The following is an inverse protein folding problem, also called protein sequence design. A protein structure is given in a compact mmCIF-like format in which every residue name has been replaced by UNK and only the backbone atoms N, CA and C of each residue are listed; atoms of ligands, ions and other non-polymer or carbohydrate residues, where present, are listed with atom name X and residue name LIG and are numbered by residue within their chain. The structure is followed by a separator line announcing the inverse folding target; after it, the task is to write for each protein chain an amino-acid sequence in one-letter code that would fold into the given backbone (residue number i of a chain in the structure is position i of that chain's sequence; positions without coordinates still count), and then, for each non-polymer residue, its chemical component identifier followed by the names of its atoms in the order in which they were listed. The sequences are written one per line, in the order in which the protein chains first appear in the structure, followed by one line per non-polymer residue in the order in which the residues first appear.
data_IF_162574473147
#
_entry.id   IF_162574473147
#
_cell.length_a   1.000
_cell.length_b   1.000
_cell.length_c   1.000
_cell.angle_alpha   90.00
_cell.angle_beta   90.00
_cell.angle_gamma   90.00
#
_symmetry.space_group_name_H-M   'P 1'
#
loop_
_entity.id
_entity.type
_entity.pdbx_description
1 polymer ?
#
# COMPACT_ATOMS: atom_id res chain seq x y z
N UNK A 1 -10.07 0.09 3.64
CA UNK A 1 -9.61 1.13 3.09
C UNK A 1 -10.33 1.61 2.28
N UNK A 2 -10.47 2.90 2.81
CA UNK A 2 -11.86 3.72 2.30
C UNK A 2 -11.08 4.62 0.76
N UNK A 3 -11.01 3.77 -0.42
CA UNK A 3 -10.86 3.96 -1.39
C UNK A 3 -11.87 4.63 -2.03
N UNK A 4 -12.25 5.72 -2.95
CA UNK A 4 -13.08 6.42 -3.44
C UNK A 4 -12.30 5.66 -5.16
N UNK A 5 -13.75 5.61 -5.90
CA UNK A 5 -13.71 4.87 -6.85
C UNK A 5 -14.06 5.78 -8.02
N UNK A 6 -13.00 5.62 -8.78
CA UNK A 6 -12.81 6.60 -10.30
C UNK A 6 -13.88 6.79 -11.08
N UNK A 7 -14.71 7.29 -11.46
CA UNK A 7 -15.57 7.30 -12.42
C UNK A 7 -15.00 7.68 -13.84
N UNK A 8 -15.11 6.82 -14.67
CA UNK A 8 -14.74 6.52 -16.05
C UNK A 8 -14.90 8.14 -17.13
N UNK A 9 -15.97 8.55 -16.67
CA UNK A 9 -15.99 9.88 -17.48
C UNK A 9 -15.37 11.20 -16.60
N UNK A 10 -14.52 10.95 -15.87
CA UNK A 10 -14.04 11.65 -15.02
C UNK A 10 -13.23 13.46 -15.21
N UNK A 11 -13.84 14.17 -15.46
CA UNK A 11 -13.17 15.85 -16.16
C UNK A 11 -11.79 16.04 -15.14
N UNK A 12 -11.35 15.62 -14.47
CA UNK A 12 -10.06 15.45 -13.30
C UNK A 12 -8.63 14.86 -14.39
N UNK A 13 -8.11 15.79 -13.96
CA UNK A 13 -6.77 15.70 -15.12
C UNK A 13 -5.68 14.88 -15.23
N UNK A 14 -5.18 14.18 -13.58
CA UNK A 14 -4.60 13.29 -13.06
C UNK A 14 -5.74 12.49 -13.15
N UNK A 15 -7.01 11.81 -12.84
CA UNK A 15 -7.69 11.09 -12.71
C UNK A 15 -7.89 10.53 -14.52
N UNK A 16 -7.98 11.41 -15.36
CA UNK A 16 -8.18 10.84 -16.61
C UNK A 16 -7.04 9.92 -17.20
N UNK A 17 -5.45 10.62 -16.65
CA UNK A 17 -4.36 9.85 -17.05
C UNK A 17 -4.17 8.77 -16.73
N UNK A 18 -4.71 8.59 -14.93
CA UNK A 18 -4.80 6.96 -14.45
C UNK A 18 -5.62 6.15 -15.21
N UNK A 19 -6.76 6.96 -15.81
CA UNK A 19 -7.98 5.77 -16.49
C UNK A 19 -7.16 5.66 -18.07
N UNK A 20 -6.28 6.44 -18.75
CA UNK A 20 -5.50 6.18 -19.72
C UNK A 20 -5.09 5.44 -19.67
N UNK A 21 -3.90 5.50 -18.96
CA UNK A 21 -2.54 4.97 -18.85
C UNK A 21 -2.91 2.69 -17.94
N UNK A 22 -4.52 3.12 -17.46
CA UNK A 22 -4.81 1.69 -17.06
C UNK A 22 -5.39 0.76 -17.65
N UNK A 23 -6.56 1.63 -18.74
CA UNK A 23 -6.82 1.16 -20.45
C UNK A 23 -5.88 0.57 -21.34
N UNK A 24 -4.87 1.35 -21.71
CA UNK A 24 -3.62 1.07 -22.34
C UNK A 24 -3.38 -0.37 -21.88
N UNK A 25 -2.38 -0.56 -20.27
CA UNK A 25 -2.06 -1.33 -19.88
C UNK A 25 -3.27 -2.61 -20.05
N UNK A 26 -4.32 -2.50 -19.99
CA UNK A 26 -5.69 -3.65 -20.49
C UNK A 26 -5.63 -3.77 -21.50
N UNK A 27 -5.09 -2.86 -23.13
CA UNK A 27 -5.28 -3.35 -24.13
C UNK A 27 -3.92 -4.64 -24.09
N UNK A 28 -2.64 -4.05 -23.90
CA UNK A 28 -1.57 -4.19 -24.04
C UNK A 28 -1.49 -6.06 -23.45
N UNK A 29 -2.33 -6.14 -22.36
CA UNK A 29 -1.97 -7.03 -21.82
C UNK A 29 -3.62 -8.42 -21.65
N UNK A 30 -4.30 -7.92 -22.90
CA UNK A 30 -5.85 -8.68 -23.31
C UNK A 30 -6.62 -8.96 -22.25
N UNK A 31 -6.67 -8.06 -21.15
CA UNK A 31 -7.56 -8.07 -20.27
C UNK A 31 -8.65 -6.93 -19.91
N UNK A 32 -9.64 -7.63 -19.73
CA UNK A 32 -11.07 -6.54 -18.86
C UNK A 32 -10.11 -5.19 -18.44
N UNK A 33 -10.78 -4.29 -18.39
CA UNK A 33 -10.36 -3.26 -17.75
C UNK A 33 -11.02 -3.10 -16.38
N UNK A 34 -9.70 -2.99 -15.59
CA UNK A 34 -10.24 -3.10 -13.73
C UNK A 34 -10.95 -1.72 -13.41
N UNK A 35 -11.65 -2.35 -11.83
CA UNK A 35 -11.85 -1.44 -11.50
C UNK A 35 -10.97 -0.28 -10.91
N UNK A 36 -11.11 1.03 -10.91
CA UNK A 36 -10.22 1.73 -10.19
C UNK A 36 -10.40 2.48 -9.42
N UNK A 37 -9.64 2.38 -7.92
CA UNK A 37 -9.73 3.35 -7.16
C UNK A 37 -8.61 4.11 -6.46
N UNK A 38 -8.77 5.88 -5.76
CA UNK A 38 -8.16 6.71 -5.32
C UNK A 38 -8.03 6.10 -4.00
N UNK A 39 -6.96 6.43 -3.06
CA UNK A 39 -6.56 6.39 -1.73
C UNK A 39 -6.51 7.49 -1.56
N UNK A 40 -7.42 9.08 -1.12
CA UNK A 40 -7.35 10.13 -1.00
C UNK A 40 -6.33 10.77 0.20
N UNK A 41 -7.01 9.72 1.33
CA UNK A 41 -5.85 10.22 1.76
C UNK A 41 -4.28 9.84 2.48
N UNK A 42 -4.13 9.23 1.53
CA UNK A 42 -2.73 8.50 1.15
C UNK A 42 -1.73 9.28 0.33
N UNK A 43 -0.89 9.57 1.02
CA UNK A 43 0.27 10.79 0.33
C UNK A 43 1.64 10.29 -0.10
N UNK A 44 1.94 9.34 0.25
CA UNK A 44 3.24 8.19 -0.30
C UNK A 44 3.13 7.83 -1.85
N UNK A 45 3.79 7.37 -2.45
CA UNK A 45 3.71 6.90 -3.76
C UNK A 45 3.20 5.12 -3.78
N UNK A 46 2.34 4.85 -3.48
CA UNK A 46 1.68 3.11 -3.84
C UNK A 46 0.67 2.45 -4.16
N UNK A 47 0.68 1.86 -4.97
CA UNK A 47 -0.30 1.00 -5.75
C UNK A 47 -0.78 -0.64 -5.44
N UNK A 48 -1.65 -0.88 -5.44
CA UNK A 48 -2.18 -2.81 -5.45
C UNK A 48 -3.41 -3.03 -6.00
N UNK A 49 -3.26 -4.03 -6.60
CA UNK A 49 -3.74 -4.72 -7.03
C UNK A 49 -4.92 -5.81 -6.49
N UNK A 50 -5.84 -6.31 -6.42
CA UNK A 50 -7.07 -6.89 -5.43
C UNK A 50 -7.58 -7.23 -6.45
N UNK A 51 -8.25 -9.09 -6.36
CA UNK A 51 -9.59 -9.92 -7.12
C UNK A 51 -9.37 -11.06 -7.28
N UNK A 52 -10.06 -11.64 -7.16
CA UNK A 52 -10.14 -13.02 -6.80
C UNK A 52 -9.36 -13.97 -8.38
N UNK A 53 -10.00 -13.33 -9.80
CA UNK A 53 -9.86 -13.63 -10.82
C UNK A 53 -9.31 -12.61 -12.01
N UNK A 54 -8.91 -12.72 -12.92
CA UNK A 54 -8.26 -11.62 -13.58
C UNK A 54 -9.45 -10.74 -14.01
N UNK A 55 -10.69 -11.43 -14.53
CA UNK A 55 -11.82 -10.60 -14.84
C UNK A 55 -12.98 -9.75 -13.79
N UNK A 56 -12.43 -10.25 -12.31
CA UNK A 56 -12.81 -9.62 -11.43
C UNK A 56 -11.40 -8.86 -10.07
N UNK A 57 -11.22 -7.58 -10.72
CA UNK A 57 -9.76 -6.78 -10.13
C UNK A 57 -10.07 -5.82 -10.23
N UNK A 58 -9.68 -4.95 -8.94
CA UNK A 58 -9.49 -3.73 -8.76
C UNK A 58 -8.18 -3.23 -8.78
N UNK A 59 -8.04 -2.39 -9.28
CA UNK A 59 -6.41 -1.58 -8.77
C UNK A 59 -6.72 -0.06 -7.97
N UNK A 60 -5.62 0.24 -7.06
CA UNK A 60 -6.03 0.62 -5.96
C UNK A 60 -4.68 1.70 -6.34
N UNK A 61 -4.57 3.21 -6.58
CA UNK A 61 -3.01 4.00 -6.28
C UNK A 61 -3.69 5.08 -5.13
N UNK A 62 -2.67 5.38 -4.51
CA UNK A 62 -2.14 6.28 -4.01
C UNK A 62 -2.54 7.90 -4.25
N UNK A 63 -3.07 9.00 -3.85
CA UNK A 63 -2.86 10.51 -3.94
C UNK A 63 -1.65 10.46 -4.74
N UNK A 64 -0.35 10.17 -3.75
CA UNK A 64 1.05 10.40 -3.86
C UNK A 64 1.07 10.17 -5.21
N UNK A 65 0.89 9.14 -6.01
CA UNK A 65 1.36 8.62 -7.95
C UNK A 65 0.50 9.02 -8.41
N UNK A 66 -0.96 9.63 -8.33
CA UNK A 66 -1.36 11.00 -8.83
C UNK A 66 -0.69 11.90 -9.48
N UNK A 67 -0.20 12.76 -8.07
CA UNK A 67 0.49 14.12 -7.93
C UNK A 67 2.24 13.72 -8.33
N UNK A 68 2.70 12.91 -7.55
CA UNK A 68 3.83 12.88 -7.65
C UNK A 68 4.63 12.20 -8.83
N UNK A 69 3.90 11.33 -9.37
CA UNK A 69 4.65 10.56 -10.74
C UNK A 69 4.57 11.32 -12.07
N UNK A 70 5.20 11.03 -13.17
CA UNK A 70 5.10 11.26 -14.03
C UNK A 70 3.93 10.43 -15.10
N UNK A 71 3.42 10.76 -16.43
CA UNK A 71 2.52 9.60 -16.44
C UNK A 71 3.61 8.06 -16.99
N UNK A 72 4.67 8.22 -17.32
CA UNK A 72 5.64 7.38 -17.81
C UNK A 72 5.99 6.47 -16.15
N UNK A 73 6.10 6.99 -15.32
CA UNK A 73 6.44 6.61 -13.93
C UNK A 73 5.08 5.75 -13.90
N UNK A 74 4.00 6.44 -13.76
CA UNK A 74 2.51 5.63 -13.50
C UNK A 74 2.22 4.51 -14.19
N UNK A 75 2.91 4.80 -15.73
CA UNK A 75 2.84 3.79 -16.46
C UNK A 75 3.39 2.62 -16.05
N UNK A 76 4.80 2.39 -15.40
CA UNK A 76 5.52 1.59 -15.28
C UNK A 76 4.94 1.17 -13.71
N UNK A 77 4.38 1.62 -12.82
CA UNK A 77 3.59 1.04 -11.78
C UNK A 77 2.59 0.68 -11.97
N UNK A 78 1.87 0.67 -13.00
CA UNK A 78 0.22 -0.21 -13.25
C UNK A 78 0.89 -1.00 -14.26
N UNK A 79 1.66 -1.03 -14.81
CA UNK A 79 2.17 -2.57 -15.81
C UNK A 79 2.64 -3.13 -14.46
N UNK A 80 3.56 -2.42 -13.74
CA UNK A 80 3.83 -3.72 -12.32
C UNK A 80 2.67 -4.36 -11.85
N UNK A 81 1.90 -3.41 -11.39
CA UNK A 81 0.20 -3.93 -11.11
C UNK A 81 -0.27 -5.43 -11.90
N UNK A 82 -0.27 -5.11 -13.33
CA UNK A 82 -1.01 -6.08 -14.27
C UNK A 82 -0.31 -7.32 -14.10
N UNK A 83 1.04 -7.12 -13.96
CA UNK A 83 2.23 -8.71 -14.07
C UNK A 83 1.41 -9.23 -12.95
N UNK A 84 1.42 -9.08 -11.78
CA UNK A 84 0.72 -9.62 -10.99
C UNK A 84 -0.71 -10.13 -10.69
N UNK A 85 -1.49 -9.56 -11.60
CA UNK A 85 -2.63 -10.03 -12.41
C UNK A 85 -2.67 -11.13 -13.00
N UNK A 86 -1.70 -11.07 -14.20
CA UNK A 86 -1.20 -12.00 -15.12
C UNK A 86 -0.69 -12.96 -14.66
N UNK A 87 -0.30 -13.22 -13.55
CA UNK A 87 0.49 -14.25 -12.70
C UNK A 87 -0.23 -14.73 -11.74
N UNK A 88 -1.09 -14.36 -11.18
CA UNK A 88 -2.14 -14.53 -10.68
C UNK A 88 -1.89 -14.86 -9.27
N UNK A 89 -1.27 -13.71 -8.89
CA UNK A 89 -0.42 -13.36 -7.95
C UNK A 89 -1.36 -12.66 -6.35
N UNK A 90 -2.25 -11.61 -6.98
CA UNK A 90 -4.00 -11.46 -6.26
C UNK A 90 -4.58 -12.49 -5.79
N UNK A 91 -4.65 -13.76 -6.45
CA UNK A 91 -5.17 -14.90 -5.75
C UNK A 91 -4.61 -15.44 -4.94
N UNK A 92 -3.29 -15.50 -5.44
CA UNK A 92 -1.96 -16.51 -4.58
C UNK A 92 -1.90 -15.08 -2.96
N UNK A 93 -1.75 -13.70 -2.84
CA UNK A 93 -1.93 -12.83 -1.97
C UNK A 93 -3.07 -13.27 -1.25
N UNK A 94 -4.50 -13.29 -1.70
CA UNK A 94 -5.63 -13.19 -0.93
C UNK A 94 -5.29 -14.59 -0.35
N UNK A 95 -4.97 -16.00 -0.64
CA UNK A 95 -4.72 -17.78 0.21
C UNK A 95 -3.61 -16.67 1.47
N UNK A 96 -2.78 -16.18 0.92
CA UNK A 96 -1.73 -15.99 2.07
C UNK A 96 -2.20 -15.11 3.40
N UNK A 97 -2.70 -14.41 2.72
CA UNK A 97 -3.14 -13.53 3.73
C UNK A 97 -5.00 -13.92 4.50
N UNK A 98 -5.42 -14.90 4.20
CA UNK A 98 -6.24 -15.88 4.94
C UNK A 98 -5.63 -17.08 5.94
N UNK A 99 -4.29 -17.21 5.01
CA UNK A 99 -3.45 -18.46 5.99
C UNK A 99 -3.19 -17.56 7.19
N UNK A 100 -2.55 -16.33 6.64
CA UNK A 100 -2.17 -15.58 8.07
C UNK A 100 -2.82 -15.16 8.98
N UNK A 101 -3.65 -14.92 8.57
CA UNK A 101 -5.05 -14.52 9.85
C UNK A 101 -5.20 -15.95 10.73
N UNK A 102 -5.56 -16.94 9.98
CA UNK A 102 -5.50 -17.75 10.47
C UNK A 102 -4.56 -18.80 11.53
N UNK A 103 -3.12 -18.32 11.18
CA UNK A 103 -2.16 -18.52 12.12
C UNK A 103 -2.38 -17.80 13.17
N UNK A 104 -2.87 -16.72 13.33
CA UNK A 104 -3.21 -15.78 14.36
C UNK A 104 -3.88 -15.91 15.23
N UNK A 105 -4.97 -16.75 14.76
CA UNK A 105 -5.56 -17.32 16.25
C UNK A 105 -5.26 -17.69 17.10
N UNK A 106 -4.27 -18.59 17.40
CA UNK A 106 -3.84 -18.71 18.67
C UNK A 106 -3.12 -17.76 19.31
N UNK A 107 -2.63 -16.69 18.69
CA UNK A 107 -2.43 -15.50 19.99
C UNK A 107 -3.65 -14.85 19.86
N UNK A 108 -4.74 -14.99 19.32
CA UNK A 108 -6.14 -13.82 19.93
C UNK A 108 -6.87 -14.73 20.90
N UNK A 109 -6.57 -16.21 20.56
CA UNK A 109 -7.53 -17.21 21.86
C UNK A 109 -6.49 -17.00 22.76
N UNK A 110 -5.48 -17.06 22.93
CA UNK A 110 -4.69 -16.69 23.88
C UNK A 110 -4.63 -15.51 24.72
N UNK A 111 -5.09 -14.36 24.36
CA UNK A 111 -4.96 -13.19 24.85
C UNK A 111 -6.75 -12.94 25.10
N UNK A 112 -7.19 -13.23 24.48
CA UNK A 112 -8.77 -13.40 25.39
C UNK A 112 -9.19 -14.23 26.51
N UNK A 113 -8.66 -15.23 26.24
CA UNK A 113 -8.53 -16.13 27.34
C UNK A 113 -7.52 -15.77 28.86
N UNK A 114 -6.73 -15.16 28.60
CA UNK A 114 -5.75 -14.49 29.78
C UNK A 114 -6.94 -12.94 30.35
N UNK A 115 -7.09 -11.83 29.15
CA UNK A 115 -8.24 -10.53 29.56
C UNK A 115 -9.43 -10.64 29.82
N UNK A 116 -10.39 -12.01 30.00
CA UNK A 116 -11.82 -12.54 30.37
C UNK A 116 -12.59 -11.78 29.39
N UNK A 117 -13.89 -11.56 29.23
CA UNK A 117 -14.48 -10.53 28.32
C UNK A 117 -14.63 -9.40 28.25
N UNK A 118 -13.65 -8.45 28.71
CA UNK A 118 -13.08 -7.18 28.10
C UNK A 118 -12.55 -6.95 26.97
N UNK A 119 -13.91 -6.52 26.15
CA UNK A 119 -12.76 -6.29 24.86
C UNK A 119 -11.96 -7.23 23.71
N UNK A 120 -12.71 -7.50 22.56
CA UNK A 120 -11.45 -8.58 21.62
C UNK A 120 -10.24 -7.24 21.55
N UNK A 121 -9.25 -8.00 21.15
CA UNK A 121 -8.54 -7.16 21.04
C UNK A 121 -8.45 -7.08 19.08
N UNK A 122 -7.90 -5.85 18.90
CA UNK A 122 -8.07 -5.21 17.41
C UNK A 122 -6.35 -6.24 17.08
N UNK A 123 -6.70 -6.55 15.47
CA UNK A 123 -5.39 -7.27 14.82
C UNK A 123 -4.50 -6.32 14.88
N UNK A 124 -3.88 -5.65 15.39
CA UNK A 124 -2.98 -4.95 15.31
C UNK A 124 -2.43 -4.02 16.63
N UNK A 125 -2.49 -4.34 17.29
CA UNK A 125 -2.04 -4.60 18.87
C UNK A 125 -0.98 -5.25 19.00
N UNK A 126 -0.03 -4.35 19.53
CA UNK A 126 0.85 -4.69 19.94
C UNK A 126 1.23 -5.82 21.05
N UNK A 127 1.49 -6.95 20.59
CA UNK A 127 1.99 -7.98 21.72
C UNK A 127 2.72 -7.39 23.38
N UNK A 128 3.25 -6.59 23.53
CA UNK A 128 3.82 -6.23 24.43
C UNK A 128 3.49 -5.03 25.11
N UNK A 129 1.98 -4.49 24.68
CA UNK A 129 1.09 -3.62 25.35
C UNK A 129 1.37 -4.11 26.55
N UNK A 130 1.77 -2.96 27.58
CA UNK A 130 2.50 -3.37 28.96
C UNK A 130 0.88 -3.68 30.05
N UNK A 131 -0.02 -3.58 29.71
CA UNK A 131 -1.17 -3.80 30.52
C UNK A 131 -1.05 -4.99 31.22
N UNK A 132 -0.59 -5.51 32.46
CA UNK A 132 -0.91 -6.62 33.13
C UNK A 132 -2.37 -7.15 33.35
N UNK A 133 -2.99 -7.70 32.87
CA UNK A 133 -4.29 -8.33 33.11
C UNK A 133 -4.46 -8.80 34.68
N UNK A 134 -5.65 -8.66 35.06
CA UNK A 134 -6.04 -9.17 36.21
C UNK A 134 -6.22 -10.54 36.20
N UNK A 135 -5.31 -11.44 36.59
CA UNK A 135 -4.99 -13.02 35.57
C UNK A 135 -5.96 -13.56 36.77
N UNK A 136 -7.39 -14.23 36.71
CA UNK A 136 -8.12 -14.63 37.80
C UNK A 136 -8.68 -16.17 36.91
N UNK A 137 -8.03 -16.81 36.89
CA UNK A 137 -8.71 -18.71 36.32
C UNK A 137 -7.36 -19.89 36.35
N UNK A 138 -7.93 -21.02 36.38
CA UNK A 138 -7.51 -21.80 36.02
C UNK A 138 -7.20 -22.50 34.53
N UNK A 139 -7.71 -21.03 33.92
CA UNK A 139 -7.13 -21.18 32.25
C UNK A 139 -6.00 -20.42 31.82
N UNK A 140 -5.11 -19.93 32.50
CA UNK A 140 -3.81 -19.06 32.36
C UNK A 140 -2.54 -20.32 31.54
N UNK A 141 -3.08 -22.16 32.12
CA UNK A 141 -1.76 -22.68 31.39
C UNK A 141 -2.40 -22.89 29.68
N UNK A 142 -3.20 -22.92 29.34
CA UNK A 142 -4.08 -22.91 28.31
C UNK A 142 -3.81 -21.75 27.57
N UNK A 143 -4.24 -20.86 28.24
CA UNK A 143 -3.81 -19.17 27.24
C UNK A 143 -2.33 -19.36 27.00
N UNK A 144 -1.62 -19.80 28.01
CA UNK A 144 -0.05 -19.58 27.50
C UNK A 144 0.31 -20.39 26.90
N UNK A 145 -0.21 -21.61 26.26
CA UNK A 145 0.16 -22.58 24.91
C UNK A 145 -0.50 -21.75 24.09
N UNK A 146 -1.37 -21.18 24.05
CA UNK A 146 -2.29 -20.68 22.86
C UNK A 146 -0.84 -19.31 22.20
N UNK A 147 -0.48 -18.85 23.34
CA UNK A 147 0.34 -17.53 23.15
C UNK A 147 1.47 -18.02 22.65
N UNK A 148 2.09 -18.79 23.33
CA UNK A 148 3.57 -19.91 23.00
C UNK A 148 3.24 -20.35 21.32
N UNK A 149 2.37 -20.60 21.40
CA UNK A 149 2.04 -21.74 20.08
C UNK A 149 2.10 -20.20 18.86
N UNK A 150 0.98 -19.00 19.40
CA UNK A 150 1.05 -17.72 18.55
C UNK A 150 2.57 -17.46 18.51
N UNK A 151 3.32 -16.76 19.32
CA UNK A 151 4.45 -16.75 19.04
C UNK A 151 5.62 -17.21 18.51
N UNK A 152 5.71 -18.37 18.51
CA UNK A 152 5.98 -19.47 16.91
C UNK A 152 5.80 -19.19 15.44
N UNK A 153 4.15 -19.48 15.44
CA UNK A 153 3.40 -19.22 14.05
C UNK A 153 4.21 -17.77 13.61
N UNK A 154 3.85 -17.03 14.14
CA UNK A 154 3.73 -15.47 13.41
C UNK A 154 4.75 -15.07 13.13
N UNK A 155 6.42 -15.65 13.58
CA UNK A 155 7.44 -14.92 11.95
C UNK A 155 7.97 -16.25 10.83
N UNK A 156 7.06 -17.53 11.80
CA UNK A 156 7.78 -18.41 10.38
C UNK A 156 5.95 -18.03 9.21
N UNK A 157 5.49 -17.73 9.32
CA UNK A 157 4.38 -17.05 8.52
C UNK A 157 5.25 -15.64 7.95
N UNK A 158 5.51 -14.99 8.48
CA UNK A 158 6.11 -12.95 8.17
C UNK A 158 7.00 -13.93 6.90
N UNK A 159 7.60 -15.15 7.69
CA UNK A 159 9.46 -15.78 6.94
C UNK A 159 8.96 -15.98 5.61
N UNK A 160 8.21 -17.48 5.43
CA UNK A 160 7.63 -18.01 4.28
C UNK A 160 6.95 -16.87 3.44
N UNK A 161 5.80 -15.74 3.62
CA UNK A 161 5.10 -15.01 3.26
C UNK A 161 6.48 -14.23 2.32
N UNK A 162 7.31 -13.61 3.09
CA UNK A 162 8.41 -12.54 2.20
C UNK A 162 9.33 -13.22 1.51
N UNK A 163 9.30 -15.22 1.24
CA UNK A 163 10.13 -15.83 0.19
C UNK A 163 9.37 -15.88 -1.13
N UNK A 164 8.09 -16.07 -0.93
CA UNK A 164 7.21 -16.24 -1.31
C UNK A 164 7.33 -14.91 -2.43
N UNK A 165 6.92 -13.83 -1.63
CA UNK A 165 6.61 -12.35 -2.36
C UNK A 165 7.87 -11.68 -2.98
N UNK A 166 8.83 -11.68 -2.62
CA UNK A 166 10.40 -11.60 -2.93
C UNK A 166 10.51 -11.78 -4.71
N UNK A 167 10.27 -13.40 -4.45
CA UNK A 167 10.42 -13.79 -6.19
C UNK A 167 9.80 -13.26 -7.31
N UNK A 168 8.04 -12.83 -6.75
CA UNK A 168 6.85 -12.56 -7.59
C UNK A 168 7.18 -10.86 -7.84
N UNK A 169 7.97 -10.06 -7.03
CA UNK A 169 8.70 -8.92 -7.38
C UNK A 169 9.44 -8.36 -8.04
N UNK A 170 10.31 -9.68 -8.53
CA UNK A 170 11.26 -9.44 -9.40
C UNK A 170 10.83 -9.67 -10.35
N UNK A 171 9.99 -10.38 -10.71
CA UNK A 171 9.45 -11.02 -12.16
C UNK A 171 8.34 -9.96 -12.62
N UNK A 172 7.49 -9.13 -11.51
CA UNK A 172 6.90 -7.96 -11.44
C UNK A 172 7.57 -7.02 -11.97
N UNK A 173 8.53 -6.67 -11.84
CA UNK A 173 9.72 -5.29 -12.25
C UNK A 173 10.42 -5.44 -13.53
N UNK A 174 10.72 -6.90 -14.01
CA UNK A 174 10.66 -7.24 -15.01
C UNK A 174 9.97 -7.39 -16.27
N UNK A 175 8.69 -7.33 -15.93
CA UNK A 175 7.45 -7.55 -16.84
C UNK A 175 7.20 -6.04 -17.13
N UNK A 176 6.95 -5.67 -15.69
CA UNK A 176 6.49 -3.90 -15.81
C UNK A 176 7.62 -3.40 -16.92
N UNK A 177 9.04 -3.58 -17.32
CA UNK A 177 9.87 -3.13 -18.28
C UNK A 177 9.79 -3.59 -19.66
N UNK A 178 9.14 -4.97 -19.47
CA UNK A 178 8.69 -5.84 -21.07
C UNK A 178 7.48 -5.07 -21.51
N UNK A 179 6.48 -4.66 -20.77
CA UNK A 179 5.58 -4.09 -20.95
C UNK A 179 5.73 -3.02 -21.78
N UNK A 180 6.26 -1.97 -21.24
CA UNK A 180 5.86 -0.79 -21.29
C UNK A 180 6.93 -0.17 -22.46
N UNK A 181 8.24 -1.32 -22.82
CA UNK A 181 9.02 -1.09 -23.31
C UNK A 181 10.21 0.38 -22.60
N UNK A 182 10.22 0.73 -21.56
CA UNK A 182 10.10 1.85 -20.97
C UNK A 182 10.80 1.92 -19.47
N UNK A 183 12.35 0.93 -19.47
CA UNK A 183 12.58 0.98 -18.45
C UNK A 183 13.01 1.98 -17.02
N UNK A 184 13.22 3.52 -17.77
CA UNK A 184 13.13 4.52 -16.88
C UNK A 184 11.88 4.95 -16.67
N UNK A 185 10.60 4.48 -16.83
CA UNK A 185 9.43 4.73 -16.38
C UNK A 185 9.18 4.44 -14.87
N UNK A 186 9.34 2.65 -14.86
CA UNK A 186 9.25 2.06 -13.76
C UNK A 186 10.60 2.41 -12.52
N UNK A 187 11.63 2.53 -13.32
CA UNK A 187 13.02 2.95 -12.36
C UNK A 187 12.59 4.59 -11.60
N UNK A 188 12.55 5.62 -12.32
CA UNK A 188 11.75 6.64 -12.07
C UNK A 188 11.34 6.46 -10.70
N UNK A 189 9.98 5.93 -11.10
CA UNK A 189 9.00 5.76 -9.69
C UNK A 189 9.43 5.34 -8.77
N UNK A 190 10.61 4.18 -8.45
CA UNK A 190 11.31 3.58 -7.43
C UNK A 190 12.59 4.45 -7.13
N UNK A 191 13.44 5.23 -8.11
CA UNK A 191 13.57 6.75 -7.50
C UNK A 191 12.86 7.75 -6.64
N UNK A 192 11.50 7.67 -7.27
CA UNK A 192 11.11 9.29 -6.33
C UNK A 192 10.49 8.27 -5.07
N UNK A 193 10.81 7.09 -4.84
CA UNK A 193 9.88 6.46 -3.77
C UNK A 193 10.93 6.55 -2.67
N UNK A 194 12.01 6.50 -3.09
CA UNK A 194 13.45 6.38 -2.22
C UNK A 194 13.69 7.76 -1.44
N UNK A 195 13.28 8.97 -2.59
CA UNK A 195 13.71 10.61 -2.60
C UNK A 195 12.57 10.86 -1.56
N UNK A 196 11.62 10.20 -1.55
CA UNK A 196 10.03 10.65 -0.19
C UNK A 196 10.83 10.16 1.18
N UNK A 197 10.93 11.24 2.11
CA UNK A 197 10.76 11.08 3.81
C UNK A 197 10.04 9.97 4.15
N UNK A 198 8.85 9.81 3.49
CA UNK A 198 7.90 8.77 4.05
C UNK A 198 7.70 7.45 3.16
N UNK A 199 8.80 7.31 2.07
CA UNK A 199 8.96 6.54 0.76
C UNK A 199 7.46 5.92 0.20
N UNK A 200 6.54 4.77 0.39
CA UNK A 200 5.69 4.25 0.11
C UNK A 200 4.61 3.84 1.22
N UNK A 201 4.88 4.80 2.76
CA UNK A 201 3.94 4.64 3.59
C UNK A 201 2.79 4.46 3.71
N UNK A 202 1.84 4.43 4.31
CA UNK A 202 0.77 4.20 4.59
C UNK A 202 0.14 4.78 5.65
N UNK A 203 -0.75 6.03 6.02
CA UNK A 203 -0.96 5.90 7.60
C UNK A 203 -2.46 5.26 7.72
N UNK A 204 -2.60 4.68 7.28
CA UNK A 204 -4.03 2.97 7.33
C UNK A 204 -3.71 2.50 8.31
N UNK A 205 -4.45 2.34 9.46
CA UNK A 205 -3.93 1.09 10.49
C UNK A 205 -4.10 -0.30 9.96
N UNK A 206 -4.18 -1.13 8.96
CA UNK A 206 -5.10 -1.68 8.50
C UNK A 206 -3.35 -2.28 7.19
N UNK A 207 -2.66 -1.15 7.31
CA UNK A 207 -1.27 -1.35 6.21
C UNK A 207 -0.59 -2.70 6.49
N UNK A 208 -0.68 -2.75 7.64
CA UNK A 208 0.55 -4.14 7.90
C UNK A 208 0.15 -5.32 7.56
N UNK A 209 -1.01 -5.41 7.59
CA UNK A 209 -1.82 -6.89 7.59
C UNK A 209 -1.83 -7.02 5.83
N UNK A 210 -2.33 -5.83 4.89
CA UNK A 210 -2.23 -5.75 3.45
C UNK A 210 -0.97 -5.30 2.82
N UNK A 211 -0.09 -5.72 3.79
CA UNK A 211 2.10 -4.98 2.91
C UNK A 211 2.06 -5.75 1.54
N UNK A 212 1.53 -6.89 2.32
CA UNK A 212 2.13 -7.60 0.89
C UNK A 212 1.32 -7.38 -0.44
N UNK A 213 0.09 -6.63 -0.62
CA UNK A 213 -0.43 -6.65 -1.52
C UNK A 213 -0.15 -4.77 -2.42
N UNK A 214 1.33 -4.19 -1.64
CA UNK A 214 1.21 -2.94 -1.96
C UNK A 214 2.57 -3.03 -2.90
N UNK A 215 2.61 -2.27 -3.87
CA UNK A 215 3.98 -1.93 -4.73
C UNK A 215 5.06 -1.78 -4.15
N UNK A 216 5.35 -1.15 -2.85
CA UNK A 216 6.52 -1.01 -2.34
C UNK A 216 6.28 -1.13 -0.59
N UNK A 217 7.09 -1.74 0.64
CA UNK A 217 6.64 -1.58 2.18
C UNK A 217 6.08 -0.03 1.88
N UNK A 218 5.07 -0.95 2.78
CA UNK A 218 3.67 0.88 3.69
C UNK A 218 4.01 0.43 4.90
N UNK A 219 4.94 0.34 5.80
CA UNK A 219 5.37 -0.29 7.36
C UNK A 219 6.64 0.38 7.51
N UNK A 220 7.08 0.12 8.49
CA UNK A 220 8.26 0.69 8.76
C UNK A 220 9.15 -0.78 8.83
N UNK A 221 10.77 -0.99 8.26
CA UNK A 221 11.00 -1.99 7.97
C UNK A 221 11.18 -2.79 9.42
N UNK A 222 10.77 -3.87 9.82
CA UNK A 222 10.86 -4.84 11.27
C UNK A 222 13.11 -4.71 11.45
N UNK A 223 13.42 -4.49 12.42
CA UNK A 223 14.73 -4.46 12.60
C UNK A 223 15.38 -5.69 12.11
N UNK A 224 15.10 -6.95 11.84
CA UNK A 224 15.81 -7.91 11.02
C UNK A 224 14.83 -7.58 9.47
N UNK A 225 15.65 -7.20 8.30
CA UNK A 225 15.28 -7.02 7.30
C UNK A 225 15.02 -8.35 6.44
N UNK A 226 14.85 -9.24 6.77
CA UNK A 226 14.29 -10.34 6.40
C UNK A 226 12.76 -10.82 6.25
N UNK A 227 12.31 -10.18 7.25
CA UNK A 227 10.71 -10.42 7.53
C UNK A 227 9.98 -9.44 5.95
N UNK A 228 10.96 -8.47 5.51
CA UNK A 228 10.32 -7.62 4.56
C UNK A 228 9.22 -8.24 3.18
N UNK A 229 8.12 -8.07 2.81
CA UNK A 229 7.38 -9.04 1.57
C UNK A 229 8.31 -7.97 0.35
N UNK A 230 9.24 -7.16 0.42
CA UNK A 230 9.63 -6.62 -1.06
C UNK A 230 10.93 -6.67 -0.91
N UNK A 231 11.47 -6.84 -1.82
CA UNK A 231 13.11 -6.51 -1.82
C UNK A 231 13.57 -5.47 -1.53
N UNK A 232 14.37 -5.03 -1.05
CA UNK A 232 14.85 -3.87 -0.88
C UNK A 232 15.04 -2.87 -2.06
N UNK A 233 14.92 -1.52 -1.86
CA UNK A 233 14.32 -0.89 -3.04
C UNK A 233 15.57 -0.03 -3.84
N UNK A 234 17.14 -0.11 -3.43
CA UNK A 234 18.08 -0.24 -4.23
C UNK A 234 18.40 -1.15 -4.63
N UNK A 235 18.04 -2.55 -4.32
CA UNK A 235 18.29 -3.84 -5.29
C UNK A 235 17.05 -4.27 -6.25
N UNK A 236 15.79 -3.21 -6.14
CA UNK A 236 15.33 -3.39 -7.58
C UNK A 236 16.07 -2.49 -8.88
N UNK A 237 16.28 -1.29 -8.02
CA UNK A 237 16.42 -0.28 -8.69
C UNK A 237 17.90 -0.87 -9.63
N UNK A 238 19.04 -1.06 -8.55
CA UNK A 238 19.99 -1.47 -9.45
C UNK A 238 19.96 -2.67 -10.27
N UNK A 239 18.97 -3.64 -10.26
CA UNK A 239 18.64 -4.05 -11.18
C UNK A 239 18.07 -3.76 -12.64
N UNK A 240 17.15 -3.24 -12.69
CA UNK A 240 16.90 -2.31 -13.90
C UNK A 240 18.30 -0.86 -13.96
N UNK A 241 18.62 -0.75 -13.79
CA UNK A 241 19.89 0.26 -14.07
C UNK A 241 20.84 0.10 -12.78
N UNK A 242 21.81 -0.79 -13.65
CA UNK A 242 23.10 -1.36 -12.58
C UNK A 242 23.95 -0.23 -12.61
N UNK A 243 24.26 1.13 -13.15
CA UNK A 243 24.91 2.47 -13.11
C UNK A 243 24.57 2.93 -12.05
N UNK A 244 23.21 2.81 -11.31
CA UNK A 244 22.38 3.58 -10.18
C UNK A 244 23.56 4.17 -9.41
N UNK A 245 23.81 4.95 -8.93
CA UNK A 245 25.17 5.65 -7.49
C UNK A 245 24.52 5.66 -6.19
N UNK A 246 23.28 4.93 -6.20
CA UNK A 246 22.42 5.13 -4.40
C UNK A 246 22.30 6.68 -4.24
N UNK A 247 21.95 7.45 -4.89
CA UNK A 247 21.80 8.96 -4.64
C UNK A 247 20.39 9.31 -4.82
N UNK A 248 19.57 9.46 -4.36
CA UNK A 248 17.51 9.53 -4.02
C UNK A 248 17.76 11.14 -4.26
N UNK A 249 17.07 11.84 -5.20
CA UNK A 249 16.48 13.45 -4.84
C UNK A 249 15.87 13.32 -4.24
N UNK A 250 15.93 14.52 -3.27
CA UNK A 250 15.18 14.64 -2.37
C UNK A 250 13.30 15.02 -2.95
N UNK A 251 12.62 14.26 -2.99
CA UNK A 251 11.10 14.65 -3.14
C UNK A 251 10.23 14.92 -1.71
N UNK A 252 9.84 16.64 -2.67
CA UNK A 252 8.87 17.24 -1.11
C UNK A 252 7.42 16.57 -1.38
N UNK A 253 7.35 15.85 0.25
CA UNK A 253 6.45 15.36 -0.13
C UNK A 253 5.01 15.97 0.05
N UNK A 254 4.04 15.32 -0.06
CA UNK A 254 2.60 16.17 -0.37
C UNK A 254 2.05 16.12 1.01
N UNK A 255 1.36 17.70 1.15
CA UNK A 255 1.20 18.33 2.91
C UNK A 255 -0.02 17.08 3.14
N UNK A 256 -0.15 16.62 4.55
CA UNK A 256 -1.03 16.03 5.03
C UNK A 256 -2.30 16.25 4.93
N UNK A 257 -2.81 15.08 5.26
CA UNK A 257 -4.52 15.43 4.92
C UNK A 257 -4.88 16.37 5.52
N UNK A 258 -5.24 16.55 7.08
CA UNK A 258 -5.05 18.00 7.40
C UNK A 258 -4.65 18.86 7.24
N UNK A 259 -3.27 18.92 7.02
CA UNK A 259 -2.80 20.25 6.40
C UNK A 259 -3.76 20.68 5.08
N UNK A 260 -3.97 19.58 4.24
CA UNK A 260 -4.24 20.11 2.94
C UNK A 260 -5.80 20.26 3.10
N UNK A 261 -6.27 20.38 4.56
CA UNK A 261 -7.85 20.35 4.55
C UNK A 261 -7.81 22.09 4.79
N UNK A 262 -6.93 22.02 5.31
CA UNK A 262 -6.67 23.65 6.16
C UNK A 262 -6.39 24.81 5.31
N UNK A 263 -5.64 24.52 4.43
CA UNK A 263 -5.11 25.18 3.03
C UNK A 263 -6.90 25.33 2.50
N UNK A 264 -7.46 24.29 1.95
CA UNK A 264 -8.14 24.42 1.14
C UNK A 264 -9.09 25.34 1.98
N UNK A 265 -9.57 25.16 3.14
CA UNK A 265 -10.40 25.94 3.74
C UNK A 265 -10.24 27.22 3.86
N UNK A 266 -8.78 27.72 4.01
CA UNK A 266 -8.17 29.14 4.10
C UNK A 266 -7.99 29.26 2.59
N UNK A 267 -8.33 28.66 1.58
CA UNK A 267 -8.32 29.42 0.39
C UNK A 267 -9.71 29.64 -0.27
N UNK A 268 -10.71 28.61 0.28
CA UNK A 268 -12.13 29.36 -0.04
C UNK A 268 -12.55 30.51 0.67
N UNK A 269 -11.93 30.19 2.07
CA UNK A 269 -12.30 31.77 3.22
C UNK A 269 -11.93 33.38 1.94
N UNK A 270 -10.81 33.09 1.78
CA UNK A 270 -9.88 33.88 0.68
C UNK A 270 -10.56 34.54 -0.83
N UNK A 271 -11.38 33.25 -1.25
CA UNK A 271 -12.28 33.60 -2.24
C UNK A 271 -13.24 34.32 -1.86
N UNK A 272 -13.90 33.58 -0.80
CA UNK A 272 -15.11 34.42 -0.63
C UNK A 272 -14.92 36.08 -0.32
N UNK A 273 -13.74 36.30 0.66
CA UNK A 273 -13.39 37.77 1.06
C UNK A 273 -13.17 38.60 -0.34
N UNK A 274 -12.88 37.89 -1.41
CA UNK A 274 -12.65 38.50 -3.01
C UNK A 274 -13.66 38.74 -3.27
N UNK A 275 -14.82 38.15 -3.65
CA UNK A 275 -15.99 37.93 -4.35
C UNK A 275 -16.87 39.22 -3.48
N UNK A 276 -17.05 39.23 -2.19
CA UNK A 276 -17.49 40.23 -1.54
C UNK A 276 -16.51 41.44 -1.81
N UNK A 277 -15.53 41.99 -1.51
CA UNK A 277 -14.98 43.09 -1.83
C UNK A 277 -15.44 43.88 -2.95
N UNK A 278 -15.09 42.86 -4.62
CA UNK A 278 -15.25 42.98 -5.72
C UNK A 278 -17.25 43.63 -5.80
N UNK A 279 -17.79 42.83 -4.90
CA UNK A 279 -19.54 43.83 -4.63
C UNK A 279 -19.47 44.63 -4.24
N UNK A 280 -18.57 45.33 -2.85
CA UNK A 280 -18.83 46.23 -2.44
C UNK A 280 -18.40 47.45 -3.67
N UNK A 281 -17.46 47.18 -4.45
CA UNK A 281 -16.91 48.33 -5.24
C UNK A 281 -17.81 48.34 -6.74
N UNK A 282 -19.28 47.58 -6.41
CA UNK A 282 -19.74 47.78 -7.77
C UNK A 282 -21.05 48.66 -7.11
N UNK A 283 -21.19 48.47 -5.77
CA UNK A 283 -22.57 49.73 -5.31
C UNK A 283 -21.82 50.90 -5.26
#
# INVERSE_FOLDING_TARGET
MAGRRVDPETTDADERRLCNVISEMAVASGMAQPEIYVLERERGINSFAAGHTRDDVAIGVTLGCLKLLTRDELQGVIAHEFSHILNGDTRLNMRLMALCHGLFWPTIVGRILLRGNSEAPEMGDSIFDDKVPEISTPLVPVAFFFLVLGSVSSPLVRWIKSLICREREWLADAAAVQFTRNPPGIEGALKKIGGLLRQGRLDSPHAESASHFYFVNCVHEPWFGFQSTHPPLMKRILRIDPQFEGKFQHIQSLPSHEAAYDLRYQESIRRMRAEAAMQEEQQ
#
